data_IF_929271416569
#
_entry.id   IF_929271416569
#
_cell.length_a   1.000
_cell.length_b   1.000
_cell.length_c   1.000
_cell.angle_alpha   90.00
_cell.angle_beta   90.00
_cell.angle_gamma   90.00
#
_symmetry.space_group_name_H-M   'P 1'
#
loop_
_entity.id
_entity.type
_entity.pdbx_description
1 polymer ?
#
# COMPACT_ATOMS: atom_id res chain seq x y z
N UNK A 1 -1.13 24.59 25.21
CA UNK A 1 -0.06 25.74 23.69
C UNK A 1 1.56 25.42 23.81
N UNK A 2 2.08 24.33 23.89
CA UNK A 2 3.38 24.39 24.31
C UNK A 2 4.07 24.36 22.78
N UNK A 3 4.84 25.72 22.80
CA UNK A 3 5.79 26.19 21.19
C UNK A 3 6.23 25.40 20.84
N UNK A 4 6.58 24.89 19.55
CA UNK A 4 7.26 24.41 18.56
C UNK A 4 8.41 26.02 18.67
N UNK A 5 10.05 25.38 18.37
CA UNK A 5 10.75 26.73 18.11
C UNK A 5 10.79 27.19 16.40
N UNK A 6 9.92 28.36 16.33
CA UNK A 6 9.37 29.01 15.34
C UNK A 6 10.84 29.07 13.97
N UNK A 7 11.76 28.85 14.94
CA UNK A 7 13.22 29.18 14.33
C UNK A 7 13.49 27.81 12.78
N UNK A 8 12.62 27.10 13.28
CA UNK A 8 12.99 25.36 12.34
C UNK A 8 11.62 25.21 11.53
N UNK A 9 11.00 25.71 11.22
CA UNK A 9 9.59 26.23 10.31
C UNK A 9 10.11 27.12 9.13
N UNK A 10 11.01 27.44 8.51
CA UNK A 10 11.45 28.01 7.30
C UNK A 10 11.97 26.68 6.34
N UNK A 11 11.21 25.92 6.34
CA UNK A 11 10.76 24.73 4.78
C UNK A 11 9.98 25.91 4.17
N UNK A 12 10.29 26.99 3.35
CA UNK A 12 9.30 27.44 3.02
C UNK A 12 8.06 26.95 2.53
N UNK A 13 6.97 27.07 2.60
CA UNK A 13 5.48 26.69 1.76
C UNK A 13 5.76 25.86 0.91
N UNK A 14 6.77 26.41 0.02
CA UNK A 14 6.58 25.68 -1.33
C UNK A 14 7.95 24.29 -1.26
N UNK A 15 8.61 24.31 -0.26
CA UNK A 15 8.99 22.91 0.02
C UNK A 15 8.40 21.93 1.18
N UNK A 16 7.06 22.03 1.64
CA UNK A 16 6.00 21.43 2.62
C UNK A 16 5.08 21.25 1.04
N UNK A 17 4.78 22.05 0.23
CA UNK A 17 3.82 21.70 -0.85
C UNK A 17 4.59 20.98 -2.21
N UNK A 18 5.81 20.53 -2.08
CA UNK A 18 6.77 19.90 -2.82
C UNK A 18 6.82 18.36 -2.50
N UNK A 19 6.42 18.59 -1.10
CA UNK A 19 6.75 17.13 -0.10
C UNK A 19 5.03 16.87 -0.67
N UNK A 20 4.21 17.51 -0.25
CA UNK A 20 2.61 17.44 -0.52
C UNK A 20 2.57 17.08 -2.04
N UNK A 21 3.05 17.79 -2.72
CA UNK A 21 3.11 17.07 -4.18
C UNK A 21 4.37 16.48 -4.62
N UNK A 22 4.86 15.69 -4.24
CA UNK A 22 6.17 14.55 -4.53
C UNK A 22 5.42 14.07 -5.76
N UNK A 23 5.74 14.59 -6.84
CA UNK A 23 5.63 14.29 -8.47
C UNK A 23 7.27 13.10 -8.24
N UNK A 24 6.49 11.68 -8.76
CA UNK A 24 7.84 10.57 -9.17
C UNK A 24 8.41 10.97 -9.86
N UNK A 25 10.05 10.87 -10.58
CA UNK A 25 10.17 11.72 -11.39
C UNK A 25 10.46 10.31 -12.63
N UNK A 26 9.07 9.53 -12.66
CA UNK A 26 8.99 8.39 -13.05
C UNK A 26 7.71 8.43 -14.05
N UNK A 27 8.00 8.64 -15.53
CA UNK A 27 7.19 8.33 -16.78
C UNK A 27 5.88 7.85 -15.98
N UNK A 28 5.04 8.58 -16.53
CA UNK A 28 3.20 8.61 -16.17
C UNK A 28 2.88 9.09 -14.56
N UNK A 29 2.64 9.87 -14.90
CA UNK A 29 1.03 10.40 -14.36
C UNK A 29 1.59 10.98 -12.68
N UNK A 30 1.53 12.39 -12.77
CA UNK A 30 2.17 13.18 -11.43
C UNK A 30 1.10 11.88 -10.22
N UNK A 31 1.60 11.65 -9.23
CA UNK A 31 1.18 11.28 -8.25
C UNK A 31 -0.01 12.08 -7.09
N UNK A 32 -1.24 11.14 -7.26
CA UNK A 32 -2.08 12.52 -6.68
C UNK A 32 -2.27 11.63 -4.99
N UNK A 33 -2.01 12.62 -3.55
CA UNK A 33 -2.34 12.12 -2.66
C UNK A 33 -3.48 11.29 -1.99
N UNK A 34 -3.71 10.08 -3.16
CA UNK A 34 -4.76 9.72 -2.83
C UNK A 34 -4.41 8.14 -1.92
N UNK A 35 -4.70 7.73 -0.69
CA UNK A 35 -4.47 6.72 -0.10
C UNK A 35 -5.64 5.66 -0.57
N UNK A 36 -6.70 5.71 -0.78
CA UNK A 36 -7.44 4.74 -1.39
C UNK A 36 -8.69 5.21 -2.66
N UNK A 37 -8.74 4.08 -3.39
CA UNK A 37 -9.51 3.90 -4.67
C UNK A 37 -10.46 2.87 -4.43
N UNK A 38 -11.60 3.63 -4.53
CA UNK A 38 -13.09 2.75 -4.51
C UNK A 38 -13.66 3.11 -6.16
N UNK A 39 -14.17 2.33 -6.62
CA UNK A 39 -15.51 2.51 -7.84
C UNK A 39 -16.23 1.35 -8.06
N UNK A 40 -17.86 1.34 -8.71
CA UNK A 40 -18.04 0.70 -9.38
C UNK A 40 -19.04 0.88 -10.84
N UNK A 41 -18.62 -0.09 -12.20
CA UNK A 41 -18.90 0.42 -13.10
C UNK A 41 -19.36 -1.12 -14.00
N UNK A 42 -19.78 -0.15 -14.65
CA UNK A 42 -20.20 -1.46 -15.79
C UNK A 42 -19.76 -1.19 -17.08
N UNK A 43 -19.42 -2.77 -17.76
CA UNK A 43 -18.67 -2.55 -18.86
C UNK A 43 -19.08 -1.59 -20.15
N UNK A 44 -20.60 -2.26 -20.06
CA UNK A 44 -21.34 -1.42 -21.12
C UNK A 44 -21.32 -0.06 -21.20
N UNK A 45 -21.13 0.26 -20.07
CA UNK A 45 -21.11 2.18 -20.18
C UNK A 45 -19.72 2.90 -20.02
N UNK A 46 -19.11 2.38 -22.00
CA UNK A 46 -17.93 2.56 -22.24
C UNK A 46 -17.23 3.69 -21.72
N UNK A 47 -17.74 4.86 -21.66
CA UNK A 47 -17.24 6.23 -21.44
C UNK A 47 -16.27 6.02 -20.21
N UNK A 48 -17.29 5.05 -18.94
CA UNK A 48 -17.00 5.39 -17.45
C UNK A 48 -16.32 4.27 -17.50
N UNK A 49 -16.27 3.14 -17.74
CA UNK A 49 -15.65 1.78 -17.92
C UNK A 49 -14.13 2.43 -18.38
N UNK A 50 -13.77 2.73 -19.32
CA UNK A 50 -12.47 3.48 -20.01
C UNK A 50 -11.75 3.92 -18.31
N UNK A 51 -12.56 5.18 -18.37
CA UNK A 51 -12.05 6.02 -17.51
C UNK A 51 -11.44 5.72 -16.10
N UNK A 52 -12.31 4.98 -15.19
CA UNK A 52 -12.29 3.81 -14.40
C UNK A 52 -10.87 2.92 -14.23
N UNK A 53 -11.04 2.09 -15.73
CA UNK A 53 -10.01 0.87 -15.88
C UNK A 53 -8.45 1.94 -15.93
N UNK A 54 -8.36 3.35 -16.77
CA UNK A 54 -7.07 3.91 -16.64
C UNK A 54 -6.71 4.12 -15.21
N UNK A 55 -7.53 4.95 -14.42
CA UNK A 55 -7.82 6.00 -13.19
C UNK A 55 -7.08 4.28 -12.40
N UNK A 56 -7.45 3.68 -12.21
CA UNK A 56 -7.14 2.32 -11.37
C UNK A 56 -5.87 1.60 -11.52
N UNK A 57 -5.55 1.67 -13.23
CA UNK A 57 -4.30 0.98 -13.41
C UNK A 57 -3.31 2.24 -13.26
N UNK A 58 -3.21 3.08 -13.16
CA UNK A 58 -2.54 4.72 -12.66
C UNK A 58 -2.48 4.61 -11.25
N UNK A 59 -3.76 3.99 -10.22
CA UNK A 59 -3.44 3.98 -9.19
C UNK A 59 -2.47 2.75 -8.46
N UNK A 60 -2.77 2.05 -9.13
CA UNK A 60 -1.65 0.38 -8.38
C UNK A 60 -0.70 0.47 -9.49
N UNK A 61 0.21 1.45 -10.25
CA UNK A 61 1.18 1.43 -11.51
C UNK A 61 2.65 1.49 -10.08
N UNK A 62 2.38 1.66 -8.58
CA UNK A 62 3.35 1.49 -8.09
C UNK A 62 4.37 0.24 -8.26
N UNK A 63 3.30 -0.57 -8.45
CA UNK A 63 3.39 -2.27 -8.22
C UNK A 63 3.21 -2.52 -9.58
N UNK A 64 4.40 -2.73 -10.72
CA UNK A 64 4.19 -2.88 -11.83
C UNK A 64 4.07 -4.67 -12.14
N UNK A 65 4.06 -5.44 -10.66
CA UNK A 65 3.51 -6.93 -11.29
C UNK A 65 1.99 -7.00 -11.04
N UNK A 66 1.16 -6.44 -10.85
CA UNK A 66 0.18 -6.24 -10.86
C UNK A 66 -1.08 -5.89 -12.43
N UNK A 67 -0.19 -5.17 -12.64
CA UNK A 67 -0.66 -4.13 -14.09
C UNK A 67 -1.07 -5.50 -14.77
N UNK A 68 -0.41 -6.70 -15.43
CA UNK A 68 -0.43 -7.25 -16.47
C UNK A 68 -2.18 -8.46 -15.61
N UNK A 69 -1.73 -8.94 -14.87
CA UNK A 69 -3.19 -9.72 -14.51
C UNK A 69 -4.36 -8.95 -14.09
N UNK A 70 -4.26 -7.47 -14.02
CA UNK A 70 -5.75 -6.44 -13.69
C UNK A 70 -6.10 -6.31 -15.02
N UNK A 71 -5.14 -5.98 -16.12
CA UNK A 71 -5.24 -5.83 -17.36
C UNK A 71 -6.46 -7.04 -17.94
N UNK A 72 -5.59 -8.35 -17.81
CA UNK A 72 -6.15 -9.16 -18.51
C UNK A 72 -7.83 -9.34 -18.14
N UNK A 73 -7.94 -8.98 -16.67
CA UNK A 73 -8.88 -9.31 -15.93
C UNK A 73 -10.24 -8.37 -16.97
N UNK A 74 -9.70 -7.16 -16.57
CA UNK A 74 -10.78 -6.13 -17.94
C UNK A 74 -11.07 -6.21 -19.01
N UNK A 75 -9.78 -6.85 -20.22
CA UNK A 75 -9.95 -7.56 -21.32
C UNK A 75 -11.30 -8.66 -21.18
N UNK A 76 -11.25 -9.67 -20.02
CA UNK A 76 -12.36 -10.96 -19.81
C UNK A 76 -13.47 -10.30 -19.65
N UNK A 77 -13.77 -9.08 -19.17
CA UNK A 77 -15.19 -8.74 -18.60
C UNK A 77 -15.62 -7.42 -20.19
N UNK A 78 -14.63 -7.28 -21.08
CA UNK A 78 -15.18 -5.98 -22.10
C UNK A 78 -16.32 -6.48 -22.66
N UNK A 79 -17.38 -5.24 -22.71
CA UNK A 79 -18.68 -5.67 -23.24
C UNK A 79 -19.46 -6.22 -22.57
N UNK A 80 -19.40 -7.15 -21.67
CA UNK A 80 -20.56 -8.02 -20.65
C UNK A 80 -20.85 -7.08 -20.01
N UNK A 81 -22.41 -7.66 -19.75
CA UNK A 81 -23.27 -6.59 -18.69
C UNK A 81 -22.97 -7.27 -17.78
N UNK A 82 -22.02 -7.25 -16.94
CA UNK A 82 -21.71 -6.99 -15.58
C UNK A 82 -21.38 -5.60 -14.68
N UNK A 83 -21.37 -5.85 -13.34
CA UNK A 83 -20.54 -5.00 -12.32
C UNK A 83 -19.38 -5.42 -11.69
N UNK A 84 -18.33 -4.21 -12.42
CA UNK A 84 -16.84 -4.60 -11.37
C UNK A 84 -17.06 -3.67 -10.15
N UNK A 85 -16.71 -4.21 -9.46
CA UNK A 85 -16.36 -3.00 -7.99
C UNK A 85 -14.16 -3.37 -8.09
N UNK A 86 -14.03 -1.87 -7.82
CA UNK A 86 -12.56 -1.67 -7.92
C UNK A 86 -12.65 -0.81 -6.40
N UNK A 87 -11.27 -1.42 -5.47
CA UNK A 87 -11.03 -1.06 -4.23
C UNK A 87 -9.62 -1.59 -4.50
N UNK A 88 -8.52 -0.14 -3.97
CA UNK A 88 -7.66 -0.39 -3.73
C UNK A 88 -6.76 0.55 -2.61
N UNK A 89 -5.61 0.12 -2.10
CA UNK A 89 -5.42 0.97 -0.56
C UNK A 89 -3.55 0.77 -1.20
N UNK A 90 -3.16 2.23 -1.25
CA UNK A 90 -2.03 2.62 -1.49
C UNK A 90 -1.12 3.03 0.31
N UNK A 91 -0.35 1.77 0.73
CA UNK A 91 0.13 1.85 2.47
C UNK A 91 1.39 0.71 1.83
N UNK A 92 2.56 1.84 1.29
CA UNK A 92 3.96 1.59 1.05
C UNK A 92 4.94 1.86 1.96
N UNK A 93 4.61 2.64 3.06
CA UNK A 93 5.80 3.02 4.00
C UNK A 93 5.93 1.52 5.32
N UNK A 94 6.44 0.76 4.81
CA UNK A 94 6.80 -0.69 5.63
C UNK A 94 7.21 -0.89 6.77
N UNK A 95 8.26 0.32 7.46
CA UNK A 95 8.25 0.16 8.94
C UNK A 95 7.15 0.60 9.87
N UNK A 96 6.32 1.61 8.62
CA UNK A 96 4.95 2.29 9.75
C UNK A 96 4.16 1.01 9.56
N UNK A 97 4.15 0.25 8.70
CA UNK A 97 3.34 -0.91 8.61
C UNK A 97 3.26 -1.83 9.43
N UNK A 98 4.59 -2.02 9.73
CA UNK A 98 4.94 -2.76 11.30
C UNK A 98 4.66 -2.46 12.37
N UNK A 99 5.13 -0.59 12.61
CA UNK A 99 4.79 -0.37 13.63
C UNK A 99 3.16 -0.35 14.23
N UNK A 100 2.39 -0.31 12.96
CA UNK A 100 0.73 -0.52 13.27
C UNK A 100 0.74 -1.96 13.22
N UNK A 101 1.37 -2.74 12.81
CA UNK A 101 0.46 -4.67 12.80
C UNK A 101 1.13 -4.72 14.04
N UNK A 102 2.01 -4.29 14.76
CA UNK A 102 2.33 -4.79 16.59
C UNK A 102 0.87 -4.52 17.36
N UNK A 103 0.43 -3.47 17.18
CA UNK A 103 -0.91 -2.87 18.11
C UNK A 103 -1.94 -3.28 17.07
N UNK A 104 -2.19 -3.30 16.07
CA UNK A 104 -3.39 -3.88 15.15
C UNK A 104 -3.07 -5.50 14.34
N UNK A 105 -4.15 -6.56 15.14
CA UNK A 105 -3.46 -7.67 13.71
C UNK A 105 -4.54 -7.49 12.61
N UNK A 106 -5.30 -6.36 12.33
CA UNK A 106 -5.89 -6.15 11.46
C UNK A 106 -5.42 -4.86 10.34
N UNK A 107 -4.07 -4.96 10.69
CA UNK A 107 -2.81 -3.91 9.88
C UNK A 107 -2.97 -4.95 8.09
N UNK A 108 -3.47 -3.69 7.28
CA UNK A 108 -2.89 -4.34 6.14
C UNK A 108 -1.86 -3.72 5.28
N UNK A 109 -1.46 -4.25 4.45
CA UNK A 109 -0.34 -3.71 3.47
C UNK A 109 -1.00 -3.18 1.95
N UNK A 110 -0.14 -2.49 1.19
CA UNK A 110 -0.73 -2.53 0.00
C UNK A 110 -1.94 -3.32 -1.09
N UNK A 111 -2.38 -3.33 -1.18
CA UNK A 111 -3.59 -4.03 -1.65
C UNK A 111 -4.05 -3.13 -2.63
N UNK A 112 -4.81 -4.24 -4.14
CA UNK A 112 -6.24 -4.27 -4.80
C UNK A 112 -6.93 -5.09 -4.54
N UNK A 113 -8.61 -4.99 -5.12
CA UNK A 113 -9.29 -5.73 -5.49
C UNK A 113 -10.14 -5.78 -6.59
N UNK A 114 -10.10 -6.35 -7.44
CA UNK A 114 -11.27 -6.33 -8.69
C UNK A 114 -12.23 -7.14 -8.41
N UNK A 115 -13.64 -7.25 -8.59
CA UNK A 115 -14.17 -8.10 -8.23
C UNK A 115 -15.65 -7.82 -9.21
N UNK A 116 -15.81 -8.90 -10.43
CA UNK A 116 -16.79 -9.42 -11.24
C UNK A 116 -18.37 -9.42 -10.52
N UNK A 117 -19.21 -8.67 -10.49
CA UNK A 117 -20.32 -8.88 -10.09
C UNK A 117 -21.59 -9.43 -10.66
N UNK A 118 -22.45 -10.49 -10.89
CA UNK A 118 -23.64 -10.46 -11.33
C UNK A 118 -24.72 -10.34 -10.38
N UNK A 119 -25.65 -9.88 -10.50
CA UNK A 119 -26.72 -9.57 -9.43
C UNK A 119 -26.71 -9.56 -7.38
N UNK A 120 -25.50 -9.12 -7.22
CA UNK A 120 -24.48 -8.85 -6.36
C UNK A 120 -23.87 -9.65 -5.87
N UNK A 121 -23.77 -11.11 -6.40
CA UNK A 121 -22.88 -12.49 -6.15
C UNK A 121 -21.51 -12.25 -6.95
N UNK A 122 -20.56 -12.16 -6.30
CA UNK A 122 -19.22 -12.62 -6.63
C UNK A 122 -18.90 -13.69 -8.00
N UNK A 123 -18.95 -12.90 -8.96
CA UNK A 123 -18.63 -14.52 -10.14
C UNK A 123 -16.63 -14.38 -10.28
N UNK A 124 -16.15 -13.39 -10.28
CA UNK A 124 -14.59 -13.50 -9.68
C UNK A 124 -14.12 -12.64 -9.50
N UNK A 125 -13.16 -12.55 -8.96
CA UNK A 125 -12.32 -11.99 -8.13
C UNK A 125 -10.68 -11.38 -8.60
N UNK A 126 -10.15 -10.88 -8.06
CA UNK A 126 -8.32 -10.53 -8.41
C UNK A 126 -8.35 -9.93 -7.30
N UNK A 127 -7.01 -10.37 -6.35
CA UNK A 127 -6.57 -9.58 -5.18
C UNK A 127 -4.72 -9.29 -5.19
N UNK A 128 -4.68 -8.23 -5.11
CA UNK A 128 -3.38 -8.29 -5.41
C UNK A 128 -2.90 -7.82 -3.66
N UNK A 129 -1.62 -8.07 -3.21
CA UNK A 129 -0.92 -7.79 -1.93
C UNK A 129 0.03 -8.00 -1.87
N UNK A 130 0.79 -7.73 -0.68
CA UNK A 130 1.81 -8.24 -0.28
C UNK A 130 2.22 -8.93 0.94
N UNK A 131 2.54 -10.33 0.67
CA UNK A 131 3.15 -11.65 1.26
C UNK A 131 4.48 -11.82 2.06
N UNK A 132 4.74 -12.09 2.73
CA UNK A 132 5.69 -12.34 3.57
C UNK A 132 6.13 -13.66 3.28
N UNK A 133 7.74 -14.05 3.05
CA UNK A 133 7.97 -15.39 2.53
C UNK A 133 8.51 -16.17 3.99
N UNK A 134 8.11 -16.03 5.11
CA UNK A 134 7.89 -16.05 6.25
C UNK A 134 9.67 -16.75 6.81
N UNK A 135 10.08 -16.07 6.16
CA UNK A 135 11.85 -16.50 6.99
C UNK A 135 12.73 -15.02 6.83
N UNK A 136 12.29 -14.18 6.19
CA UNK A 136 13.54 -13.20 5.57
C UNK A 136 13.44 -11.74 7.03
N UNK A 137 14.14 -11.61 7.54
CA UNK A 137 14.05 -10.50 8.30
C UNK A 137 15.23 -10.14 8.66
N UNK A 138 15.82 -8.99 7.96
CA UNK A 138 17.21 -7.92 8.52
C UNK A 138 17.88 -8.12 10.11
N UNK A 139 18.99 -7.76 10.37
CA UNK A 139 18.89 -7.83 12.23
C UNK A 139 19.28 -6.90 12.65
N UNK A 140 19.08 -5.45 11.52
CA UNK A 140 19.39 -4.08 12.53
C UNK A 140 18.54 -3.46 11.41
N UNK A 141 17.08 -2.86 12.39
CA UNK A 141 16.42 -2.35 11.65
C UNK A 141 17.22 -0.27 11.53
N UNK A 142 17.81 -0.30 12.59
CA UNK A 142 18.16 1.46 12.22
C UNK A 142 19.08 1.51 10.90
N UNK A 143 20.06 0.60 10.72
CA UNK A 143 20.95 0.52 9.38
C UNK A 143 20.04 0.56 8.68
N UNK A 144 19.37 -0.56 8.49
CA UNK A 144 18.20 -0.83 7.44
C UNK A 144 17.48 0.64 7.23
N UNK A 145 16.96 1.35 8.37
CA UNK A 145 16.17 2.36 7.85
C UNK A 145 17.40 3.66 7.05
N UNK A 146 18.18 3.91 8.09
CA UNK A 146 19.26 5.15 7.10
C UNK A 146 19.86 4.56 5.99
N UNK A 147 19.95 3.36 5.63
CA UNK A 147 20.22 2.50 3.94
C UNK A 147 18.87 3.22 3.17
N UNK A 148 18.16 2.97 3.37
CA UNK A 148 16.93 3.52 2.64
C UNK A 148 16.50 4.87 2.30
N UNK A 149 15.90 5.42 3.96
CA UNK A 149 15.69 6.79 3.75
C UNK A 149 17.03 7.63 4.15
N UNK A 150 18.02 7.35 4.36
CA UNK A 150 19.25 8.61 4.32
C UNK A 150 19.17 8.89 5.68
N UNK A 151 18.22 8.75 6.73
CA UNK A 151 18.33 9.20 8.08
C UNK A 151 17.18 8.96 8.65
N UNK A 152 16.91 8.31 10.13
CA UNK A 152 16.04 8.50 11.22
C UNK A 152 14.76 9.50 11.14
N UNK A 153 14.81 10.90 11.14
CA UNK A 153 14.12 11.78 10.74
C UNK A 153 13.06 11.41 9.45
N UNK A 154 13.92 11.51 8.30
CA UNK A 154 13.43 11.46 7.15
C UNK A 154 12.64 10.02 7.09
N UNK A 155 13.10 8.97 7.80
CA UNK A 155 12.03 7.87 8.07
C UNK A 155 10.85 8.42 8.82
N UNK A 156 10.64 9.34 9.46
CA UNK A 156 9.51 9.73 10.34
C UNK A 156 8.66 10.61 9.18
N UNK A 157 9.23 11.34 8.62
CA UNK A 157 8.78 12.69 7.37
C UNK A 157 8.35 11.42 6.07
N UNK A 158 9.09 10.36 5.91
CA UNK A 158 8.44 9.46 4.52
C UNK A 158 7.01 8.63 5.00
N UNK A 159 6.46 8.76 6.37
CA UNK A 159 5.27 8.18 6.84
C UNK A 159 4.24 8.81 6.61
N UNK A 160 4.13 10.58 6.59
CA UNK A 160 2.77 11.38 5.97
C UNK A 160 3.25 11.94 4.76
N UNK A 161 4.10 11.44 4.02
CA UNK A 161 4.73 12.31 2.59
C UNK A 161 4.92 11.00 2.30
N UNK A 162 4.73 11.27 0.43
CA UNK A 162 4.70 10.28 -0.82
C UNK A 162 6.52 10.30 -1.05
N UNK A 163 7.45 9.34 -0.39
CA UNK A 163 8.80 8.91 -1.39
C UNK A 163 8.74 8.64 -2.39
N UNK A 164 9.80 8.46 -3.14
CA UNK A 164 10.15 7.69 -4.23
C UNK A 164 9.66 6.70 -4.60
N UNK A 165 9.48 5.84 -5.44
CA UNK A 165 8.65 4.24 -5.48
C UNK A 165 10.11 3.51 -5.03
N UNK A 166 11.42 3.84 -5.36
CA UNK A 166 12.49 2.72 -5.23
C UNK A 166 12.90 2.29 -3.52
N UNK A 167 12.49 3.58 -3.12
CA UNK A 167 12.57 3.41 -1.21
C UNK A 167 11.78 2.07 -1.18
N UNK A 168 10.35 2.66 -1.49
CA UNK A 168 9.91 1.66 -0.80
C UNK A 168 9.82 0.06 -1.23
N UNK A 169 10.02 0.35 -2.79
CA UNK A 169 10.08 -1.26 -3.14
C UNK A 169 11.75 -1.75 -2.21
N UNK A 170 12.50 -1.32 -1.89
CA UNK A 170 13.90 -1.65 -1.41
C UNK A 170 13.44 -2.32 0.06
N UNK A 171 12.73 -1.35 0.97
CA UNK A 171 12.47 -2.05 1.99
C UNK A 171 11.58 -3.11 1.97
N UNK A 172 10.18 -3.45 1.19
CA UNK A 172 9.58 -4.78 0.95
C UNK A 172 10.33 -5.69 0.55
N UNK A 173 11.38 -5.77 -0.27
CA UNK A 173 12.39 -6.60 -0.99
C UNK A 173 13.22 -7.13 0.13
N UNK A 174 13.62 -6.43 1.04
CA UNK A 174 14.79 -6.75 2.65
C UNK A 174 14.11 -7.66 3.17
N UNK A 175 12.87 -7.22 3.47
CA UNK A 175 12.12 -7.80 4.49
C UNK A 175 11.68 -9.42 4.11
N UNK A 176 11.87 -9.34 2.88
CA UNK A 176 10.93 -10.84 1.73
C UNK A 176 9.52 -10.60 1.93
N UNK A 177 9.34 -9.36 1.81
CA UNK A 177 7.46 -9.76 0.92
C UNK A 177 7.65 -9.53 -0.70
N UNK A 178 7.36 -10.17 -0.76
CA UNK A 178 6.97 -10.28 -2.42
C UNK A 178 5.29 -9.82 -2.68
N UNK A 179 5.09 -8.92 -3.74
CA UNK A 179 3.47 -8.85 -4.59
C UNK A 179 3.16 -10.25 -4.75
N UNK A 180 2.15 -10.49 -4.69
CA UNK A 180 1.63 -11.72 -5.05
C UNK A 180 0.11 -11.07 -5.62
N UNK A 181 -0.62 -12.14 -6.51
CA UNK A 181 -2.25 -12.01 -6.80
C UNK A 181 -2.69 -12.99 -6.55
N UNK A 182 -4.14 -13.35 -5.81
CA UNK A 182 -4.91 -14.38 -5.71
C UNK A 182 -6.32 -13.90 -6.38
N UNK A 183 -6.41 -15.22 -7.28
CA UNK A 183 -7.30 -15.43 -8.43
C UNK A 183 -8.38 -16.14 -7.51
N UNK A 184 -10.40 -15.56 -7.29
CA UNK A 184 -10.97 -16.19 -6.82
C UNK A 184 -12.12 -16.76 -8.21
N UNK A 185 -12.09 -17.62 -8.62
CA UNK A 185 -13.01 -17.53 -9.26
C UNK A 185 -14.66 -18.14 -8.61
N UNK A 186 -15.57 -17.70 -9.36
CA UNK A 186 -17.05 -18.34 -8.30
C UNK A 186 -16.86 -19.51 -7.53
N UNK A 187 -17.53 -19.54 -6.78
CA UNK A 187 -17.80 -21.03 -5.68
C UNK A 187 -17.60 -22.27 -6.62
N UNK A 188 -16.27 -22.79 -6.34
CA UNK A 188 -16.28 -24.04 -6.78
C UNK A 188 -14.65 -24.43 -6.59
N UNK A 189 -13.74 -23.24 -7.42
CA UNK A 189 -12.76 -24.16 -8.45
C UNK A 189 -11.42 -23.03 -7.46
N UNK A 190 -10.98 -23.87 -6.63
CA UNK A 190 -9.81 -23.26 -5.89
C UNK A 190 -8.41 -24.10 -7.27
N UNK A 191 -8.12 -23.22 -7.95
CA UNK A 191 -7.23 -23.47 -8.82
C UNK A 191 -5.90 -23.44 -8.71
N UNK A 192 -5.28 -24.50 -7.88
CA UNK A 192 -3.68 -24.49 -7.63
C UNK A 192 -3.06 -25.08 -5.80
N UNK A 193 -2.28 -25.45 -5.72
CA UNK A 193 -1.93 -25.51 -4.14
C UNK A 193 -2.31 -24.34 -3.75
N UNK A 194 -3.38 -24.29 -2.47
CA UNK A 194 -3.09 -23.31 -1.37
C UNK A 194 -1.93 -22.51 -0.80
N UNK A 195 -0.83 -21.37 -1.75
CA UNK A 195 0.15 -20.55 -1.33
C UNK A 195 -0.05 -20.08 -0.02
N UNK A 196 0.02 -20.71 1.01
CA UNK A 196 0.39 -19.54 2.56
C UNK A 196 0.94 -18.52 2.68
N UNK A 197 -0.25 -17.67 2.68
CA UNK A 197 -0.29 -16.13 2.51
C UNK A 197 0.37 -15.97 3.71
N UNK A 198 1.50 -14.71 4.01
CA UNK A 198 1.61 -14.07 5.56
C UNK A 198 2.00 -12.98 5.43
N UNK A 199 1.00 -12.34 6.14
CA UNK A 199 0.81 -10.90 6.26
C UNK A 199 1.88 -10.37 7.15
N UNK A 200 1.96 -8.64 7.07
CA UNK A 200 2.88 -7.90 8.14
C UNK A 200 2.68 -8.48 9.88
N UNK A 201 1.35 -9.16 10.31
CA UNK A 201 1.25 -9.06 11.52
C UNK A 201 2.17 -10.66 11.61
N UNK A 202 1.93 -11.71 10.42
CA UNK A 202 3.19 -12.84 11.18
C UNK A 202 4.67 -12.44 11.23
N UNK A 203 4.97 -11.85 10.33
CA UNK A 203 6.45 -10.54 10.48
C UNK A 203 6.07 -10.46 11.99
N UNK A 204 5.50 -9.74 12.48
CA UNK A 204 5.72 -9.24 14.00
C UNK A 204 5.73 -10.09 14.66
N UNK A 205 4.72 -11.34 14.70
CA UNK A 205 4.81 -11.88 15.58
C UNK A 205 6.11 -12.84 15.83
N UNK A 206 6.74 -13.38 14.39
CA UNK A 206 7.90 -13.93 14.39
C UNK A 206 9.29 -13.48 14.68
N UNK A 207 9.13 -12.24 14.40
CA UNK A 207 10.38 -10.84 14.65
C UNK A 207 10.02 -10.09 15.96
N UNK A 208 9.15 -10.45 17.01
CA UNK A 208 8.55 -9.28 17.79
C UNK A 208 9.92 -8.39 18.20
N UNK A 209 11.74 -8.95 18.62
CA UNK A 209 12.44 -7.69 19.14
C UNK A 209 12.52 -6.96 17.67
N UNK A 210 12.51 -7.22 16.47
CA UNK A 210 12.97 -6.61 15.35
C UNK A 210 11.94 -5.66 15.14
N UNK A 211 10.85 -6.10 15.51
CA UNK A 211 9.37 -5.04 15.35
C UNK A 211 9.13 -3.99 16.37
N UNK A 212 9.58 -4.55 17.19
CA UNK A 212 9.95 -3.19 18.85
C UNK A 212 11.18 -2.46 18.39
N UNK A 213 12.18 -2.66 17.86
CA UNK A 213 13.23 -1.79 17.65
C UNK A 213 12.74 -0.92 16.99
N UNK A 214 12.32 -1.16 15.76
CA UNK A 214 11.56 -0.36 14.57
C UNK A 214 10.76 0.73 15.45
N UNK A 215 9.48 0.01 16.23
CA UNK A 215 8.77 1.24 16.87
C UNK A 215 9.34 2.43 17.44
N UNK A 216 10.52 1.75 18.45
CA UNK A 216 10.78 2.72 19.46
C UNK A 216 11.61 3.46 18.72
N UNK A 217 12.54 3.74 17.38
CA UNK A 217 13.35 4.11 16.40
C UNK A 217 12.03 5.62 16.30
N UNK A 218 11.25 4.67 15.50
CA UNK A 218 9.47 5.89 15.18
C UNK A 218 9.19 6.60 16.04
N UNK A 219 9.11 6.24 17.42
CA UNK A 219 8.25 7.14 18.74
C UNK A 219 9.70 7.97 18.97
N UNK A 220 10.37 7.65 18.72
CA UNK A 220 11.98 9.09 19.01
C UNK A 220 11.53 10.18 18.15
N UNK A 221 10.83 10.21 17.23
CA UNK A 221 10.28 11.40 16.92
C UNK A 221 8.59 12.06 16.75
N UNK A 222 8.04 11.22 17.64
CA UNK A 222 7.06 11.57 18.26
C UNK A 222 5.93 10.67 18.47
N UNK A 223 4.83 10.67 18.92
CA UNK A 223 3.91 9.55 18.91
C UNK A 223 3.15 9.48 17.88
N UNK A 224 3.56 8.43 17.33
CA UNK A 224 2.99 7.61 15.70
C UNK A 224 1.83 7.12 15.86
N UNK A 225 1.15 7.35 15.18
CA UNK A 225 -0.36 7.14 15.30
C UNK A 225 -0.32 5.09 14.89
N UNK A 226 -1.08 4.85 15.62
CA UNK A 226 -0.99 2.96 15.32
C UNK A 226 -2.84 2.59 14.54
N UNK A 227 -3.60 3.38 14.52
CA UNK A 227 -4.61 3.41 14.05
C UNK A 227 -4.10 3.08 12.31
N UNK A 228 -4.81 1.57 11.61
CA UNK A 228 -4.66 1.20 11.00
C UNK A 228 -5.75 1.77 9.59
N UNK A 229 -6.37 2.68 10.01
CA UNK A 229 -7.97 3.38 9.26
C UNK A 229 -7.17 4.62 9.14
N UNK A 230 -5.91 4.82 9.49
CA UNK A 230 -5.43 6.92 9.23
C UNK A 230 -6.69 7.17 9.17
N UNK A 231 -7.29 8.05 10.48
CA UNK A 231 -8.09 8.89 10.51
C UNK A 231 -7.10 9.48 12.22
N UNK A 232 -6.88 10.58 12.60
CA UNK A 232 -6.86 11.33 13.71
C UNK A 232 -8.22 11.07 14.62
N UNK A 233 -8.26 10.88 15.72
CA UNK A 233 -9.14 10.67 16.67
C UNK A 233 -10.32 12.29 16.19
N UNK A 234 -11.37 12.11 15.83
CA UNK A 234 -12.08 13.27 15.17
C UNK A 234 -13.18 13.58 17.02
N UNK A 235 -12.09 14.26 17.62
CA UNK A 235 -12.85 15.25 18.39
C UNK A 235 -13.71 16.45 18.07
#
# INVERSE_FOLDING_TARGET
MGAWPRSQLIADDEYVLRQIGALSISSGAGRRNRHSFEAKVTPLAKPSWQAQQQAFMDFISFEPRWKKPVQSFFERWQDIDITIVLSAHDKRHFYYILHQARAHSTTVTSYFVVKAERDGVMVEALHGHYSWDGKTCPDDPEAGMRRIYGSLPQVALAMFSAVDQRRYDIAWRIHGFIPVIDQYPARGERVGKAVVRRSARDFVTANPRYATKVSALLERYGNIPTDPTGMVPRD
#
